data_IF_080616853684
#
_entry.id   IF_080616853684
#
_cell.length_a   1.000
_cell.length_b   1.000
_cell.length_c   1.000
_cell.angle_alpha   90.00
_cell.angle_beta   90.00
_cell.angle_gamma   90.00
#
_symmetry.space_group_name_H-M   'P 1'
#
loop_
_entity.id
_entity.type
_entity.pdbx_description
1 polymer ?
#
# COMPACT_ATOMS: atom_id res chain seq x y z
N UNK A 1 13.55 23.90 -12.93
CA UNK A 1 13.83 22.55 -12.99
C UNK A 1 12.90 21.76 -13.71
N UNK A 2 13.05 21.21 -14.75
CA UNK A 2 11.88 20.22 -15.44
C UNK A 2 11.67 18.70 -14.77
N UNK A 3 10.25 19.09 -14.19
CA UNK A 3 9.35 17.84 -13.81
C UNK A 3 9.29 16.58 -14.83
N UNK A 4 10.26 15.92 -14.55
CA UNK A 4 9.93 14.52 -15.82
C UNK A 4 8.91 14.59 -15.69
N UNK A 5 8.40 14.18 -17.31
CA UNK A 5 6.40 13.90 -17.88
C UNK A 5 6.15 12.62 -17.50
N UNK A 6 6.77 11.93 -16.59
CA UNK A 6 6.41 10.66 -15.95
C UNK A 6 5.24 10.88 -15.40
N UNK A 7 4.95 11.75 -14.00
CA UNK A 7 4.06 12.25 -13.00
C UNK A 7 2.28 12.14 -13.31
N UNK A 8 2.05 11.71 -14.36
CA UNK A 8 0.77 12.80 -15.37
C UNK A 8 0.10 11.23 -15.96
N UNK A 9 0.58 9.77 -15.58
CA UNK A 9 -0.09 8.51 -15.81
C UNK A 9 -0.85 8.54 -14.39
N UNK A 10 -2.06 8.78 -14.56
CA UNK A 10 -2.94 8.65 -14.37
C UNK A 10 -3.36 7.42 -13.29
N UNK A 11 -3.69 7.61 -12.19
CA UNK A 11 -3.53 6.33 -11.67
C UNK A 11 -4.56 5.26 -12.20
N UNK A 12 -4.29 4.00 -11.95
CA UNK A 12 -5.50 2.78 -12.39
C UNK A 12 -6.40 3.25 -11.76
N UNK A 13 -7.68 2.36 -12.23
CA UNK A 13 -8.83 3.09 -11.13
C UNK A 13 -8.93 2.30 -10.50
N UNK A 14 -9.61 2.54 -9.00
CA UNK A 14 -9.78 1.82 -8.11
C UNK A 14 -10.54 0.87 -8.21
N UNK A 15 -10.45 -0.46 -7.96
CA UNK A 15 -10.76 -2.13 -8.34
C UNK A 15 -12.16 -1.48 -7.89
N UNK A 16 -12.86 -2.31 -8.42
CA UNK A 16 -14.66 -2.18 -8.23
C UNK A 16 -15.19 -3.57 -6.97
N UNK A 17 -14.53 -3.67 -6.32
CA UNK A 17 -14.57 -4.92 -5.43
C UNK A 17 -15.32 -4.21 -4.15
N UNK A 18 -15.83 -5.71 -3.44
CA UNK A 18 -15.65 -4.94 -1.69
C UNK A 18 -14.50 -4.33 -1.18
N UNK A 19 -14.51 -3.15 -1.19
CA UNK A 19 -13.48 -2.55 -0.13
C UNK A 19 -13.31 -3.16 1.32
N UNK A 20 -12.33 -4.19 1.59
CA UNK A 20 -12.14 -4.59 3.21
C UNK A 20 -11.73 -3.27 4.24
N UNK A 21 -11.60 -2.10 3.64
CA UNK A 21 -11.79 -1.63 4.39
C UNK A 21 -12.97 -0.23 4.77
N UNK A 22 -13.94 -0.54 3.88
CA UNK A 22 -15.22 0.28 3.79
C UNK A 22 -15.81 -0.38 4.58
N UNK A 23 -15.83 -0.99 5.69
CA UNK A 23 -16.52 -1.26 6.37
C UNK A 23 -17.12 -0.53 7.54
N UNK A 24 -18.11 -0.22 7.74
CA UNK A 24 -19.34 0.77 8.76
C UNK A 24 -18.82 0.94 9.90
N UNK A 25 -17.75 -0.36 10.55
CA UNK A 25 -17.21 -0.33 12.17
C UNK A 25 -16.07 -0.09 12.20
N UNK A 26 -14.98 0.23 10.93
CA UNK A 26 -13.51 0.41 11.07
C UNK A 26 -12.85 1.57 11.33
N UNK A 27 -14.20 2.84 10.88
CA UNK A 27 -13.27 4.00 11.33
C UNK A 27 -13.38 4.49 13.12
N UNK A 28 -12.45 4.95 13.26
CA UNK A 28 -11.82 5.42 14.51
C UNK A 28 -11.53 4.36 15.48
N UNK A 29 -11.60 3.39 15.09
CA UNK A 29 -11.51 2.05 15.97
C UNK A 29 -10.17 1.38 16.64
N UNK A 30 -8.88 1.86 15.48
CA UNK A 30 -7.86 1.13 15.07
C UNK A 30 -7.89 -0.22 15.08
N UNK A 31 -9.19 -0.90 14.51
CA UNK A 31 -9.12 -2.15 13.98
C UNK A 31 -8.56 -2.29 12.42
N UNK A 32 -7.40 -3.63 12.14
CA UNK A 32 -6.90 -3.94 10.98
C UNK A 32 -8.02 -3.98 9.51
N UNK A 33 -7.42 -3.17 8.37
CA UNK A 33 -8.07 -3.84 7.54
C UNK A 33 -6.77 -4.18 6.25
N UNK A 34 -6.67 -5.28 5.33
CA UNK A 34 -5.84 -5.10 4.13
C UNK A 34 -6.11 -4.87 3.22
N UNK A 35 -5.83 -4.78 1.85
CA UNK A 35 -6.39 -5.39 0.60
C UNK A 35 -5.43 -6.42 0.37
N UNK A 36 -5.71 -7.58 -0.31
CA UNK A 36 -5.07 -8.63 -1.21
C UNK A 36 -4.20 -8.36 -2.08
N UNK A 37 -3.55 -8.99 -2.58
CA UNK A 37 -2.68 -8.60 -3.94
C UNK A 37 -2.30 -10.24 -4.09
N UNK A 38 -2.61 -10.64 -5.12
CA UNK A 38 -2.62 -12.30 -5.54
C UNK A 38 -3.29 -12.93 -4.19
N UNK A 39 -2.09 -13.61 -4.01
CA UNK A 39 -2.22 -14.68 -2.84
C UNK A 39 -2.02 -14.23 -1.27
N UNK A 40 -1.04 -13.16 -1.66
CA UNK A 40 -0.65 -12.15 -0.52
C UNK A 40 -1.56 -11.40 -0.04
N UNK A 41 -1.65 -11.01 1.14
CA UNK A 41 -1.96 -9.35 1.68
C UNK A 41 -0.94 -8.43 1.56
N UNK A 42 -1.83 -7.23 1.34
CA UNK A 42 -1.13 -6.16 1.04
C UNK A 42 -0.55 -5.35 2.93
N UNK A 43 -0.04 -4.34 2.62
CA UNK A 43 -0.18 -3.93 3.72
C UNK A 43 -0.76 -3.34 4.79
N UNK A 44 -0.78 -3.47 6.20
CA UNK A 44 -1.80 -3.10 7.23
C UNK A 44 -2.19 -1.88 7.06
N UNK A 45 -3.68 -1.43 7.40
CA UNK A 45 -4.40 -0.28 7.16
C UNK A 45 -5.01 0.00 8.55
N UNK A 46 -5.59 1.51 8.32
CA UNK A 46 -6.22 1.38 9.39
C UNK A 46 -7.14 2.42 9.13
N UNK A 47 -8.71 2.51 9.36
CA UNK A 47 -9.48 3.28 8.58
C UNK A 47 -9.45 4.47 9.38
N UNK A 48 -9.06 6.28 9.14
CA UNK A 48 -9.01 7.37 9.47
C UNK A 48 -10.34 8.14 9.60
N UNK A 49 -11.07 8.10 11.05
CA UNK A 49 -12.66 9.32 10.22
C UNK A 49 -12.28 10.29 9.44
N UNK A 50 -12.87 11.02 8.60
CA UNK A 50 -13.09 12.54 8.26
C UNK A 50 -13.71 13.06 9.23
N UNK A 51 -12.55 14.34 8.81
CA UNK A 51 -12.71 15.47 10.29
C UNK A 51 -13.79 16.39 9.67
N UNK A 52 -15.05 16.83 10.21
CA UNK A 52 -15.94 17.69 9.99
C UNK A 52 -17.02 17.32 9.02
N UNK A 53 -17.13 15.65 8.82
CA UNK A 53 -18.21 15.36 8.17
C UNK A 53 -17.23 15.03 6.74
N UNK A 54 -16.26 15.26 7.07
CA UNK A 54 -15.57 14.45 5.73
C UNK A 54 -15.48 12.56 5.42
N UNK A 55 -14.93 12.74 4.23
CA UNK A 55 -15.08 11.02 3.87
C UNK A 55 -13.97 10.38 4.60
N UNK A 56 -14.03 8.75 4.97
CA UNK A 56 -13.15 7.97 5.61
C UNK A 56 -12.29 7.76 4.77
N UNK A 57 -10.92 7.60 5.24
CA UNK A 57 -9.73 6.97 4.76
C UNK A 57 -8.94 6.31 5.34
N UNK A 58 -8.05 5.19 4.55
CA UNK A 58 -7.30 3.95 4.52
C UNK A 58 -5.81 4.77 5.13
N UNK A 59 -5.11 4.69 5.98
CA UNK A 59 -3.63 5.03 6.04
C UNK A 59 -2.90 3.56 6.60
N UNK A 60 -2.11 3.50 6.21
CA UNK A 60 -0.59 2.28 6.32
C UNK A 60 -1.01 2.61 7.81
N UNK A 61 -0.67 1.67 8.58
CA UNK A 61 -1.03 1.40 10.12
C UNK A 61 -0.03 1.93 10.68
N UNK A 62 1.30 1.67 10.32
CA UNK A 62 2.97 2.21 10.36
C UNK A 62 3.58 2.29 9.10
N UNK A 63 4.26 2.56 9.03
CA UNK A 63 5.51 2.46 8.19
C UNK A 63 5.54 1.58 7.64
N UNK A 64 5.85 1.33 5.66
CA UNK A 64 5.83 0.05 4.66
C UNK A 64 6.98 -0.90 5.39
N UNK A 65 7.03 -2.18 5.65
CA UNK A 65 8.17 -3.20 6.15
C UNK A 65 9.05 -3.50 4.50
N UNK A 66 10.01 -3.46 5.45
CA UNK A 66 10.99 -4.53 4.38
C UNK A 66 10.52 -5.46 3.58
N UNK A 67 9.80 -6.19 4.14
CA UNK A 67 8.94 -7.23 3.43
C UNK A 67 8.04 -6.99 2.46
N UNK A 68 7.07 -5.88 2.74
CA UNK A 68 6.16 -5.63 2.04
C UNK A 68 6.45 -4.80 0.41
N UNK A 69 7.25 -4.16 1.07
CA UNK A 69 8.24 -3.37 0.04
C UNK A 69 9.06 -4.47 -1.44
N UNK A 70 9.74 -5.67 -0.87
CA UNK A 70 10.50 -6.50 -1.53
C UNK A 70 9.82 -7.44 -2.06
N UNK A 71 8.44 -7.23 -1.58
CA UNK A 71 7.22 -8.01 -2.90
C UNK A 71 7.01 -7.30 -3.69
N UNK A 72 7.03 -5.99 -4.03
CA UNK A 72 7.10 -5.46 -4.96
C UNK A 72 8.39 -5.40 -5.98
N UNK A 73 9.21 -5.17 -5.74
CA UNK A 73 10.88 -5.59 -5.64
C UNK A 73 10.69 -6.76 -6.66
N UNK A 74 10.22 -7.74 -5.99
CA UNK A 74 10.35 -9.36 -6.83
C UNK A 74 9.16 -9.39 -7.92
N UNK A 75 8.17 -8.61 -7.60
CA UNK A 75 7.11 -8.61 -9.11
C UNK A 75 6.92 -8.10 -9.89
N UNK A 76 7.91 -6.89 -9.58
CA UNK A 76 8.48 -6.07 -11.01
C UNK A 76 9.54 -5.76 -11.97
N UNK A 77 10.43 -6.69 -10.83
CA UNK A 77 11.72 -6.29 -11.10
C UNK A 77 12.62 -4.98 -11.20
N UNK A 78 11.87 -3.96 -10.44
CA UNK A 78 12.22 -2.62 -10.89
C UNK A 78 13.13 -2.07 -9.54
N UNK A 79 13.39 -2.87 -9.00
CA UNK A 79 14.53 -2.75 -7.71
C UNK A 79 14.85 -4.02 -7.02
N UNK A 80 15.89 -3.97 -6.32
CA UNK A 80 16.75 -4.85 -5.82
C UNK A 80 15.91 -4.73 -4.57
N UNK A 81 15.98 -6.54 -4.04
CA UNK A 81 15.31 -6.37 -2.80
C UNK A 81 16.29 -6.15 -1.53
N UNK A 82 15.70 -5.35 -0.57
CA UNK A 82 16.35 -5.51 0.33
C UNK A 82 16.66 -6.29 1.61
N UNK A 83 18.16 -6.35 2.25
CA UNK A 83 18.09 -7.79 3.09
C UNK A 83 16.84 -7.97 4.40
N UNK A 84 16.55 -9.32 4.51
CA UNK A 84 15.35 -9.43 4.92
C UNK A 84 15.80 -10.71 5.64
N UNK A 85 17.09 -11.48 6.30
CA UNK A 85 17.64 -12.55 6.59
C UNK A 85 16.43 -12.82 7.99
N UNK A 86 16.45 -11.74 8.96
CA UNK A 86 15.56 -11.96 10.29
C UNK A 86 14.27 -11.57 10.25
N UNK A 87 12.98 -12.14 10.72
CA UNK A 87 11.95 -11.91 11.22
C UNK A 87 11.73 -10.04 11.12
N UNK A 88 12.96 -9.92 12.07
CA UNK A 88 12.85 -8.18 12.95
C UNK A 88 13.07 -7.59 11.77
N UNK A 89 14.40 -8.18 10.53
CA UNK A 89 14.79 -6.70 9.73
C UNK A 89 13.04 -6.86 8.78
N UNK A 90 12.90 -7.92 8.29
CA UNK A 90 11.88 -7.76 7.33
C UNK A 90 10.47 -7.08 7.67
N UNK A 91 10.75 -7.25 9.04
CA UNK A 91 9.29 -6.24 9.68
C UNK A 91 9.61 -4.48 10.06
N UNK A 92 11.03 -4.04 10.01
CA UNK A 92 11.62 -3.17 9.57
C UNK A 92 10.85 -2.13 8.88
N UNK A 93 11.16 -0.92 9.15
CA UNK A 93 10.79 0.39 8.03
C UNK A 93 11.42 0.17 6.87
N UNK A 94 11.11 0.06 5.49
CA UNK A 94 12.29 0.04 4.48
C UNK A 94 12.46 1.62 4.65
N UNK A 95 13.59 1.56 4.01
CA UNK A 95 14.58 2.78 4.19
C UNK A 95 15.23 3.50 3.12
N UNK A 96 16.06 4.34 2.50
CA UNK A 96 16.85 4.32 1.49
C UNK A 96 15.97 4.17 0.08
N UNK A 97 15.24 4.79 0.57
CA UNK A 97 14.01 3.96 -0.69
C UNK A 97 13.95 5.74 -1.80
N UNK A 98 14.38 5.87 -3.23
CA UNK A 98 14.26 6.73 -3.68
C UNK A 98 12.55 7.30 -3.58
N UNK A 99 12.03 8.83 -4.12
CA UNK A 99 10.98 8.97 -4.86
C UNK A 99 10.06 8.19 -5.70
N UNK A 100 10.76 8.05 -6.85
CA UNK A 100 10.29 7.43 -7.75
C UNK A 100 10.05 5.56 -7.32
N UNK A 101 10.96 4.91 -6.61
CA UNK A 101 10.61 3.87 -6.05
C UNK A 101 9.32 3.99 -5.42
N UNK A 102 9.43 5.29 -4.03
CA UNK A 102 7.81 5.01 -3.29
C UNK A 102 6.88 5.30 -4.16
N UNK A 103 6.81 6.22 -5.17
CA UNK A 103 5.48 6.59 -6.30
C UNK A 103 5.04 5.01 -6.94
N UNK A 104 6.35 4.36 -7.56
CA UNK A 104 6.20 2.84 -8.32
C UNK A 104 5.52 1.93 -7.33
N UNK A 105 5.46 1.97 -6.18
CA UNK A 105 5.39 1.07 -4.89
C UNK A 105 3.74 1.32 -4.63
N UNK A 106 3.60 2.56 -4.57
CA UNK A 106 1.38 3.02 -4.57
C UNK A 106 1.09 2.77 -5.79
N UNK A 107 1.92 2.75 -7.19
CA UNK A 107 1.06 2.44 -8.02
C UNK A 107 0.61 0.92 -8.20
N UNK A 108 1.96 0.26 -7.66
CA UNK A 108 1.75 -1.35 -8.02
C UNK A 108 1.17 -1.90 -6.86
N UNK A 109 0.65 -1.41 -5.68
CA UNK A 109 -0.06 -1.29 -5.05
C UNK A 109 -2.48 -1.21 -5.32
N UNK A 110 -2.16 -0.16 -5.95
CA UNK A 110 -3.48 0.32 -6.57
C UNK A 110 -3.67 -0.61 -7.91
N UNK A 111 -2.79 -1.24 -8.45
CA UNK A 111 -2.96 -2.05 -10.03
C UNK A 111 -3.23 -3.47 -9.59
N UNK A 112 -2.32 -3.97 -7.96
CA UNK A 112 -2.42 -5.22 -7.90
C UNK A 112 -3.32 -5.69 -6.40
N UNK A 113 -4.07 -4.44 -5.49
CA UNK A 113 -5.04 -4.71 -4.99
C UNK A 113 -6.17 -4.36 -5.61
N UNK A 114 -7.53 -5.82 -5.30
CA UNK A 114 -8.40 -5.68 -5.92
C UNK A 114 -9.45 -6.48 -5.00
N UNK A 115 -10.54 -5.55 -4.87
CA UNK A 115 -11.62 -5.67 -3.71
C UNK A 115 -12.24 -7.47 -3.88
N UNK A 116 -11.54 -8.07 -2.94
CA UNK A 116 -11.83 -9.75 -3.20
C UNK A 116 -13.81 -10.48 -3.04
N UNK A 117 -14.25 -9.61 -4.19
CA UNK A 117 -15.59 -10.51 -3.46
C UNK A 117 -15.47 -11.72 -4.33
N UNK A 118 -15.89 -12.36 -3.51
CA UNK A 118 -16.29 -13.76 -3.39
C UNK A 118 -18.03 -13.67 -3.15
#
# INVERSE_FOLDING_TARGET
MPASADDDASLPPVPTGPDPCGGAGLPGRGAACFDTLGDTRGPMLVVVPGIDGGKPYALSRGEVAVADFNLFCQATGRCTAQAASTPELARAPVRNISLTQARAYLRWLTIGSGGGGA
#
